data_IF_719199166909
#
_entry.id   IF_719199166909
#
_cell.length_a   1.000
_cell.length_b   1.000
_cell.length_c   1.000
_cell.angle_alpha   90.00
_cell.angle_beta   90.00
_cell.angle_gamma   90.00
#
_symmetry.space_group_name_H-M   'P 1'
#
loop_
_entity.id
_entity.type
_entity.pdbx_description
1 polymer ?
#
# COMPACT_ATOMS: atom_id res chain seq x y z
N UNK A 1 -14.75 35.61 2.31
CA UNK A 1 -12.86 36.27 3.05
C UNK A 1 -12.22 35.00 2.40
N UNK A 2 -11.34 35.31 1.50
CA UNK A 2 -9.91 34.52 1.20
C UNK A 2 -9.50 33.58 1.87
N UNK A 3 -9.01 34.27 3.12
CA UNK A 3 -8.63 33.51 4.30
C UNK A 3 -9.39 32.50 4.83
N UNK A 4 -10.81 32.55 5.50
CA UNK A 4 -11.36 31.18 5.33
C UNK A 4 -11.83 30.41 4.17
N UNK A 5 -11.86 30.75 3.16
CA UNK A 5 -11.68 29.85 2.21
C UNK A 5 -10.97 28.97 1.88
N UNK A 6 -9.47 29.07 1.68
CA UNK A 6 -7.94 28.28 2.22
C UNK A 6 -8.20 27.76 3.48
N UNK A 7 -8.59 28.22 4.82
CA UNK A 7 -8.45 27.29 5.72
C UNK A 7 -9.73 26.13 5.83
N UNK A 8 -10.76 26.98 4.67
CA UNK A 8 -12.02 24.99 4.66
C UNK A 8 -11.30 23.95 3.57
N UNK A 9 -10.46 24.58 2.78
CA UNK A 9 -9.79 23.66 1.38
C UNK A 9 -8.72 22.71 2.25
N UNK A 10 -7.90 23.91 3.20
CA UNK A 10 -6.95 23.02 4.03
C UNK A 10 -7.32 21.73 4.54
N UNK A 11 -8.21 22.29 5.97
CA UNK A 11 -9.53 21.59 6.52
C UNK A 11 -9.90 19.74 5.82
N UNK A 12 -10.70 20.75 4.54
CA UNK A 12 -11.11 19.20 3.62
C UNK A 12 -9.61 18.38 3.32
N UNK A 13 -8.84 19.31 2.66
CA UNK A 13 -7.61 18.04 2.71
C UNK A 13 -6.99 17.24 3.54
N UNK A 14 -7.05 17.83 4.73
CA UNK A 14 -6.75 17.11 6.25
C UNK A 14 -7.54 16.09 6.74
N UNK A 15 -9.38 16.62 6.03
CA UNK A 15 -10.02 15.16 6.56
C UNK A 15 -9.86 14.09 5.67
N UNK A 16 -9.72 14.04 4.67
CA UNK A 16 -9.74 13.21 3.59
C UNK A 16 -8.22 12.36 3.80
N UNK A 17 -7.37 12.60 4.44
CA UNK A 17 -6.16 12.06 4.50
C UNK A 17 -6.45 11.31 5.78
N UNK A 18 -7.27 11.79 6.49
CA UNK A 18 -7.44 10.65 8.43
C UNK A 18 -7.39 9.29 7.89
N UNK A 19 -8.38 8.81 6.82
CA UNK A 19 -8.57 7.05 6.80
C UNK A 19 -7.25 6.86 6.32
N UNK A 20 -6.03 7.22 5.68
CA UNK A 20 -4.65 6.71 5.38
C UNK A 20 -4.06 6.49 6.70
N UNK A 21 -4.62 6.44 7.97
CA UNK A 21 -3.98 5.86 8.74
C UNK A 21 -4.13 4.22 9.20
N UNK A 22 -5.54 3.77 8.17
CA UNK A 22 -6.02 2.93 8.46
C UNK A 22 -5.67 2.14 7.11
N UNK A 23 -4.94 2.25 6.49
CA UNK A 23 -4.26 2.09 5.15
C UNK A 23 -3.58 0.61 5.34
N UNK A 24 -4.43 -0.84 5.19
CA UNK A 24 -3.52 -1.72 5.25
C UNK A 24 -3.04 -2.41 4.23
N UNK A 25 -2.19 -3.09 4.11
CA UNK A 25 -0.83 -3.54 2.74
C UNK A 25 -1.07 -5.19 2.79
N UNK A 26 -1.17 -5.92 1.47
CA UNK A 26 -1.18 -7.19 1.37
C UNK A 26 -0.88 -7.70 0.10
N UNK A 27 -0.01 -8.22 -0.24
CA UNK A 27 0.07 -8.85 -1.48
C UNK A 27 -1.06 -9.45 -2.24
N UNK A 28 -1.91 -9.50 -3.16
CA UNK A 28 -2.38 -10.17 -3.92
C UNK A 28 -2.39 -11.77 -4.15
N UNK A 29 -3.84 -12.32 -3.77
CA UNK A 29 -3.91 -13.28 -4.01
C UNK A 29 -5.10 -13.73 -4.85
N UNK A 30 -5.60 -15.22 -4.85
CA UNK A 30 -6.70 -14.96 -5.65
C UNK A 30 -8.06 -14.51 -5.68
N UNK A 31 -8.24 -14.23 -4.31
CA UNK A 31 -9.09 -13.74 -3.93
C UNK A 31 -9.43 -12.03 -4.76
N UNK A 32 -8.21 -11.63 -5.07
CA UNK A 32 -8.58 -10.50 -5.52
C UNK A 32 -8.77 -10.22 -7.30
N UNK A 33 -8.77 -11.59 -7.89
CA UNK A 33 -9.32 -11.91 -8.87
C UNK A 33 -10.68 -11.33 -9.54
N UNK A 34 -11.18 -11.06 -10.71
CA UNK A 34 -12.38 -11.28 -10.79
C UNK A 34 -13.15 -12.35 -11.09
N UNK A 35 -14.90 -12.51 -10.48
CA UNK A 35 -15.50 -13.37 -9.53
C UNK A 35 -15.35 -14.36 -10.89
N UNK A 36 -15.52 -14.14 -12.51
CA UNK A 36 -15.61 -15.39 -13.10
C UNK A 36 -13.99 -15.78 -13.64
N UNK A 37 -13.02 -15.51 -13.16
CA UNK A 37 -11.77 -16.02 -12.92
C UNK A 37 -12.20 -17.53 -12.49
N UNK A 38 -11.26 -18.24 -12.61
CA UNK A 38 -11.58 -19.80 -12.55
C UNK A 38 -10.91 -20.03 -11.28
N UNK A 39 -9.36 -19.38 -10.63
CA UNK A 39 -9.13 -19.11 -9.78
C UNK A 39 -9.26 -18.60 -8.47
N UNK A 40 -10.34 -17.79 -8.71
CA UNK A 40 -11.23 -16.96 -7.93
C UNK A 40 -12.10 -17.83 -7.39
N UNK A 41 -13.14 -18.49 -8.63
CA UNK A 41 -13.90 -19.64 -8.14
C UNK A 41 -13.68 -20.70 -6.90
N UNK A 42 -12.36 -21.30 -7.29
CA UNK A 42 -11.95 -22.77 -6.58
C UNK A 42 -11.42 -21.74 -5.12
N UNK A 43 -10.77 -20.22 -5.21
CA UNK A 43 -10.39 -19.81 -3.93
C UNK A 43 -11.56 -19.42 -2.76
N UNK A 44 -12.69 -19.30 -3.55
CA UNK A 44 -13.84 -19.35 -3.06
C UNK A 44 -14.49 -20.14 -2.32
N UNK A 45 -14.81 -21.85 -3.02
CA UNK A 45 -14.82 -23.02 -2.91
C UNK A 45 -14.30 -23.13 -1.38
N UNK A 46 -12.87 -23.04 -1.73
CA UNK A 46 -11.87 -23.54 -0.65
C UNK A 46 -12.35 -23.04 0.91
N UNK A 47 -12.72 -21.64 0.47
CA UNK A 47 -13.35 -20.73 1.51
C UNK A 47 -14.40 -21.04 2.22
N UNK A 48 -15.63 -21.21 1.30
CA UNK A 48 -16.49 -21.76 1.74
C UNK A 48 -16.89 -22.75 2.43
N UNK A 49 -16.39 -24.01 1.72
CA UNK A 49 -16.27 -25.69 2.41
C UNK A 49 -15.19 -25.97 3.46
N UNK A 50 -13.90 -25.17 3.52
CA UNK A 50 -12.63 -25.41 4.30
C UNK A 50 -12.55 -24.58 5.39
N UNK A 51 -13.04 -22.98 5.08
CA UNK A 51 -12.43 -22.03 5.42
C UNK A 51 -11.49 -21.16 4.96
N UNK A 52 -11.30 -19.93 5.09
CA UNK A 52 -10.70 -19.25 4.37
C UNK A 52 -9.05 -19.37 4.68
N UNK A 53 -8.25 -19.72 5.66
CA UNK A 53 -6.89 -20.19 5.69
C UNK A 53 -6.56 -21.31 4.80
N UNK A 54 -7.35 -21.92 4.71
CA UNK A 54 -6.92 -23.11 3.89
C UNK A 54 -6.22 -23.06 2.48
N UNK A 55 -6.25 -21.29 1.63
CA UNK A 55 -6.77 -20.95 0.71
C UNK A 55 -4.90 -20.24 0.98
N UNK A 56 -4.14 -20.69 2.65
CA UNK A 56 -2.63 -19.65 2.50
C UNK A 56 -2.53 -20.25 4.03
N UNK A 57 -1.85 -21.58 4.10
CA UNK A 57 -1.39 -22.67 5.33
C UNK A 57 0.27 -21.78 5.07
N UNK A 58 0.42 -21.72 6.46
CA UNK A 58 2.23 -21.61 6.80
C UNK A 58 2.32 -22.98 6.78
N UNK A 59 4.01 -22.99 6.72
CA UNK A 59 4.60 -23.56 7.09
C UNK A 59 5.71 -23.02 7.92
N UNK A 60 6.17 -24.04 8.97
CA UNK A 60 7.00 -24.16 10.20
C UNK A 60 8.05 -24.73 10.13
N UNK A 61 9.16 -24.64 9.92
CA UNK A 61 10.01 -25.75 9.98
C UNK A 61 11.56 -25.32 10.46
N UNK A 62 12.30 -26.32 10.88
CA UNK A 62 13.05 -26.49 11.72
C UNK A 62 14.05 -27.35 11.32
N UNK A 63 15.62 -27.44 12.21
CA UNK A 63 16.13 -28.79 11.81
C UNK A 63 15.90 -29.73 13.29
N UNK A 64 15.91 -30.87 12.72
CA UNK A 64 15.49 -31.64 13.66
C UNK A 64 16.72 -32.69 14.25
N UNK A 65 17.66 -32.63 13.97
CA UNK A 65 19.25 -33.49 13.89
C UNK A 65 19.32 -34.68 15.23
N UNK A 66 19.27 -33.09 15.97
CA UNK A 66 19.30 -33.60 17.82
C UNK A 66 18.35 -34.68 17.78
N UNK A 67 17.50 -34.98 17.20
CA UNK A 67 16.50 -35.30 17.93
C UNK A 67 16.71 -36.91 17.83
N UNK A 68 16.51 -38.20 18.67
CA UNK A 68 16.25 -39.49 18.80
C UNK A 68 15.13 -39.96 18.29
N UNK A 69 13.89 -39.16 18.09
CA UNK A 69 12.65 -39.74 18.07
C UNK A 69 11.92 -38.18 17.11
N UNK A 70 12.63 -38.54 15.87
CA UNK A 70 11.87 -37.48 14.95
C UNK A 70 10.22 -37.18 14.66
N UNK A 71 9.86 -38.28 14.57
CA UNK A 71 8.40 -38.09 14.48
C UNK A 71 7.40 -37.90 15.71
N UNK A 72 7.65 -37.81 16.89
CA UNK A 72 7.30 -38.14 17.91
C UNK A 72 7.44 -36.27 18.28
N UNK A 73 8.85 -35.86 18.25
CA UNK A 73 8.72 -34.31 18.39
C UNK A 73 7.77 -33.97 17.31
N UNK A 74 7.81 -33.84 15.60
CA UNK A 74 7.19 -33.75 15.14
C UNK A 74 5.95 -33.29 15.61
N UNK A 75 5.19 -34.62 15.84
CA UNK A 75 3.90 -34.77 16.62
C UNK A 75 3.34 -34.02 17.52
N UNK A 76 4.45 -33.88 18.82
CA UNK A 76 4.40 -32.98 19.98
C UNK A 76 4.32 -31.85 19.96
N UNK A 77 5.03 -31.13 18.29
CA UNK A 77 5.19 -29.79 17.61
C UNK A 77 4.37 -29.14 17.59
N UNK A 78 3.71 -30.06 16.55
CA UNK A 78 2.53 -29.73 15.73
C UNK A 78 1.36 -29.95 16.74
N UNK A 79 0.97 -30.68 17.50
CA UNK A 79 -0.08 -30.81 18.68
C UNK A 79 0.02 -29.46 19.45
N UNK A 80 1.15 -28.59 20.04
CA UNK A 80 1.31 -27.40 20.21
C UNK A 80 1.01 -26.36 19.82
N UNK A 81 1.53 -26.46 18.64
CA UNK A 81 1.25 -24.84 17.63
C UNK A 81 -0.59 -25.29 17.38
N UNK A 82 -1.01 -26.32 17.57
CA UNK A 82 -2.38 -26.47 17.28
C UNK A 82 -3.42 -25.68 18.45
N UNK A 83 -2.52 -25.36 19.68
CA UNK A 83 -3.47 -24.93 20.75
C UNK A 83 -2.80 -23.76 20.99
N UNK A 84 -2.45 -23.03 19.72
CA UNK A 84 -2.23 -21.70 19.56
C UNK A 84 -3.41 -20.72 19.42
N UNK A 85 -4.06 -19.69 19.48
CA UNK A 85 -4.80 -19.10 19.70
C UNK A 85 -4.84 -18.16 17.63
N UNK A 86 -5.90 -18.97 16.74
CA UNK A 86 -5.53 -18.31 15.51
C UNK A 86 -5.50 -19.42 14.42
N UNK A 87 -4.82 -20.55 15.14
CA UNK A 87 -4.60 -21.99 14.41
C UNK A 87 -6.12 -22.16 14.03
N UNK A 88 -6.57 -22.83 13.12
CA UNK A 88 -7.56 -23.87 12.40
C UNK A 88 -7.84 -25.75 12.79
N UNK A 89 -6.22 -25.69 12.30
CA UNK A 89 -5.86 -27.20 11.84
C UNK A 89 -4.38 -27.19 11.65
N UNK A 90 -3.59 -28.12 11.92
CA UNK A 90 -2.68 -29.06 11.57
C UNK A 90 -2.31 -29.88 10.63
N UNK A 91 -2.75 -29.87 9.70
CA UNK A 91 -3.04 -31.52 8.81
C UNK A 91 -1.47 -31.99 8.77
N UNK A 92 -0.05 -31.51 8.68
CA UNK A 92 0.62 -32.06 8.90
C UNK A 92 1.73 -31.58 9.62
N UNK A 93 2.06 -32.52 10.34
CA UNK A 93 3.60 -32.76 10.98
C UNK A 93 4.38 -33.66 10.76
N UNK A 94 5.47 -33.66 10.12
CA UNK A 94 6.44 -34.63 10.15
C UNK A 94 7.89 -34.25 9.65
N UNK A 95 8.86 -35.85 9.68
CA UNK A 95 10.30 -35.52 9.05
C UNK A 95 10.71 -35.32 7.97
N UNK A 96 11.15 -34.66 7.34
CA UNK A 96 12.05 -34.77 6.02
C UNK A 96 12.25 -36.73 6.10
N UNK A 97 12.72 -37.43 4.73
CA UNK A 97 13.40 -38.22 4.82
C UNK A 97 14.48 -39.29 5.56
N UNK A 98 15.06 -38.18 5.45
CA UNK A 98 16.82 -38.05 6.32
C UNK A 98 16.45 -37.16 7.83
N UNK A 99 15.58 -36.62 8.35
CA UNK A 99 15.48 -37.11 9.40
C UNK A 99 15.94 -35.66 10.11
N UNK A 100 16.66 -35.03 9.27
CA UNK A 100 17.15 -33.45 9.61
C UNK A 100 16.28 -32.45 9.81
N UNK A 101 15.15 -32.11 9.21
CA UNK A 101 14.25 -31.33 8.82
C UNK A 101 12.64 -31.62 9.25
N UNK A 102 12.37 -30.89 9.48
CA UNK A 102 10.78 -31.16 9.66
C UNK A 102 9.86 -29.98 9.41
N UNK A 103 8.75 -30.28 9.15
CA UNK A 103 7.98 -28.96 8.47
C UNK A 103 6.66 -29.40 9.52
N UNK A 104 5.85 -28.41 9.73
CA UNK A 104 4.24 -28.50 10.14
C UNK A 104 3.29 -27.45 9.28
N UNK A 105 2.33 -28.18 8.69
CA UNK A 105 1.59 -27.12 7.61
C UNK A 105 0.60 -26.47 8.81
N UNK A 106 0.60 -25.24 9.40
CA UNK A 106 -0.73 -24.74 9.55
C UNK A 106 -1.37 -24.10 8.75
N UNK A 107 -2.92 -24.26 9.26
CA UNK A 107 -3.67 -23.74 8.76
C UNK A 107 -4.50 -22.58 9.56
N UNK A 108 -4.39 -21.12 9.24
CA UNK A 108 -5.31 -19.81 9.76
C UNK A 108 -6.44 -20.28 9.84
N UNK A 109 -6.98 -19.52 10.76
CA UNK A 109 -8.75 -19.74 11.22
C UNK A 109 -8.95 -18.08 10.01
N UNK A 110 -8.37 -16.95 10.17
CA UNK A 110 -8.15 -16.23 9.09
C UNK A 110 -7.92 -16.55 7.46
N UNK A 111 -8.39 -15.25 6.82
CA UNK A 111 -7.73 -15.03 5.20
C UNK A 111 -6.55 -14.78 5.41
N UNK A 112 -5.53 -15.39 3.96
CA UNK A 112 -4.14 -15.11 4.49
C UNK A 112 -3.65 -13.81 4.59
N UNK A 113 -4.54 -12.60 4.38
CA UNK A 113 -4.45 -11.46 3.85
C UNK A 113 -4.59 -10.29 5.42
N UNK A 114 -5.37 -11.69 5.92
CA UNK A 114 -6.19 -10.41 7.36
C UNK A 114 -5.07 -10.53 8.67
N UNK A 115 -5.61 -9.60 9.55
CA UNK A 115 -4.72 -9.18 10.57
C UNK A 115 -4.21 -10.52 11.76
N UNK A 116 -6.29 -11.59 11.67
CA UNK A 116 -6.07 -12.38 12.40
C UNK A 116 -4.46 -13.35 12.16
N UNK A 117 -4.45 -13.50 10.68
CA UNK A 117 -3.27 -14.19 10.19
C UNK A 117 -1.60 -13.88 10.29
N UNK A 118 -2.12 -12.56 10.49
CA UNK A 118 -0.34 -11.48 10.40
C UNK A 118 -0.56 -12.26 11.89
N UNK A 119 -1.09 -12.24 13.27
CA UNK A 119 -1.23 -12.28 14.26
C UNK A 119 -0.31 -13.27 14.85
N UNK A 120 -1.17 -14.64 14.35
CA UNK A 120 -0.89 -15.71 14.00
C UNK A 120 0.78 -15.80 13.96
N UNK A 121 1.05 -15.59 12.98
CA UNK A 121 2.73 -15.65 12.34
C UNK A 121 3.71 -14.30 13.16
N UNK A 122 2.78 -13.46 13.89
CA UNK A 122 3.73 -12.91 14.88
C UNK A 122 3.82 -13.58 16.60
N UNK A 123 2.46 -14.29 16.57
CA UNK A 123 2.98 -15.33 17.84
C UNK A 123 3.65 -16.52 17.66
N UNK A 124 3.61 -17.32 16.62
CA UNK A 124 4.46 -18.20 16.04
C UNK A 124 5.59 -18.18 16.46
N UNK A 125 6.43 -16.78 15.52
CA UNK A 125 7.56 -16.66 15.50
C UNK A 125 7.79 -15.60 17.05
N UNK A 126 7.51 -15.40 17.64
CA UNK A 126 7.57 -15.16 19.22
C UNK A 126 7.91 -15.84 20.24
N UNK A 127 7.46 -17.42 19.85
CA UNK A 127 8.01 -18.24 20.71
C UNK A 127 9.00 -19.27 20.28
N UNK A 128 10.12 -18.40 19.69
CA UNK A 128 11.05 -19.28 18.91
C UNK A 128 11.87 -19.43 20.02
N UNK A 129 11.82 -18.50 21.15
CA UNK A 129 13.22 -19.47 22.17
C UNK A 129 12.62 -20.66 22.95
N UNK A 130 11.03 -19.88 22.85
CA UNK A 130 10.71 -21.71 23.98
C UNK A 130 10.62 -22.55 23.07
N UNK A 131 10.15 -23.07 21.50
CA UNK A 131 10.64 -24.08 21.04
C UNK A 131 11.83 -24.41 20.69
N UNK A 132 13.08 -23.86 20.91
CA UNK A 132 14.25 -24.05 21.02
C UNK A 132 14.64 -24.06 22.08
N UNK A 133 14.44 -23.79 23.34
CA UNK A 133 14.68 -24.40 24.71
C UNK A 133 13.98 -25.79 24.94
N UNK A 134 12.33 -26.26 24.56
CA UNK A 134 12.10 -27.03 24.72
C UNK A 134 11.98 -28.66 23.86
N UNK A 135 12.09 -28.25 22.67
CA UNK A 135 12.40 -29.24 21.90
C UNK A 135 13.72 -29.15 21.24
N UNK A 136 14.49 -28.36 21.00
CA UNK A 136 15.73 -28.02 20.76
C UNK A 136 15.59 -27.64 19.33
N UNK A 137 14.77 -26.94 18.95
CA UNK A 137 14.29 -26.84 17.26
C UNK A 137 14.49 -25.14 17.12
N UNK A 138 15.49 -24.81 16.11
CA UNK A 138 15.73 -23.91 15.68
C UNK A 138 14.45 -23.30 14.39
N UNK A 139 12.97 -22.57 14.69
CA UNK A 139 11.95 -22.98 13.97
C UNK A 139 11.95 -21.39 13.15
N UNK A 140 11.54 -21.76 11.91
CA UNK A 140 11.57 -20.49 11.05
C UNK A 140 9.77 -20.62 10.14
N UNK A 141 9.27 -19.48 10.22
CA UNK A 141 7.76 -19.55 10.03
C UNK A 141 8.01 -19.08 7.90
N UNK A 142 7.54 -19.76 7.35
CA UNK A 142 6.95 -19.54 6.08
C UNK A 142 6.28 -19.78 5.22
N UNK A 143 6.09 -20.06 4.11
CA UNK A 143 4.91 -20.07 2.98
C UNK A 143 4.28 -18.78 2.23
N UNK A 144 3.62 -19.11 1.96
CA UNK A 144 3.31 -17.85 0.49
C UNK A 144 2.65 -17.06 1.79
N UNK A 145 1.91 -16.98 2.86
CA UNK A 145 0.77 -16.06 3.10
C UNK A 145 2.24 -14.99 4.19
N UNK A 146 3.37 -15.99 4.89
CA UNK A 146 4.30 -15.56 5.28
C UNK A 146 5.21 -14.64 4.77
N UNK A 147 5.73 -15.03 3.70
CA UNK A 147 6.40 -14.47 2.62
C UNK A 147 5.34 -12.78 2.48
N UNK A 148 4.57 -12.84 2.07
CA UNK A 148 3.37 -11.97 1.66
C UNK A 148 3.57 -11.07 2.87
N UNK A 149 3.23 -11.56 3.95
CA UNK A 149 3.09 -10.45 5.16
C UNK A 149 4.55 -9.89 5.44
N UNK A 150 5.61 -10.58 5.14
CA UNK A 150 7.01 -10.31 5.41
C UNK A 150 7.34 -8.74 4.47
N UNK A 151 7.27 -9.28 3.02
CA UNK A 151 6.83 -8.29 1.88
C UNK A 151 6.34 -7.13 1.98
N UNK A 152 5.09 -6.84 2.66
CA UNK A 152 4.64 -5.88 2.94
C UNK A 152 4.69 -4.73 4.09
N UNK A 153 5.44 -5.55 5.10
CA UNK A 153 6.39 -5.08 5.96
C UNK A 153 7.14 -4.25 5.65
N UNK A 154 7.82 -4.93 4.94
CA UNK A 154 9.27 -4.44 4.63
C UNK A 154 8.96 -3.10 3.51
N UNK A 155 7.77 -3.32 2.73
CA UNK A 155 7.22 -2.28 2.01
C UNK A 155 7.13 -1.04 2.53
N UNK A 156 5.69 -1.36 3.44
CA UNK A 156 5.30 -0.29 4.36
C UNK A 156 6.25 0.29 5.37
N UNK A 157 7.42 -0.62 5.70
CA UNK A 157 8.56 -0.02 6.30
C UNK A 157 9.02 1.19 5.07
N UNK A 158 9.49 0.78 4.04
CA UNK A 158 10.48 1.63 3.03
C UNK A 158 9.92 2.94 2.57
N UNK A 159 8.10 3.15 3.08
CA UNK A 159 7.27 4.31 2.25
C UNK A 159 8.04 5.81 3.20
N UNK A 160 8.37 5.27 4.38
CA UNK A 160 8.93 6.79 4.95
C UNK A 160 10.79 6.77 4.62
N UNK A 161 11.20 6.13 4.24
CA UNK A 161 12.42 6.85 4.06
C UNK A 161 12.56 6.97 2.31
N UNK A 162 11.93 6.65 1.46
CA UNK A 162 11.09 6.98 -0.24
C UNK A 162 10.63 8.53 0.03
N UNK A 163 9.91 8.71 0.95
CA UNK A 163 9.08 10.03 1.28
C UNK A 163 10.70 11.42 1.65
N UNK A 164 11.14 10.61 2.25
CA UNK A 164 12.59 11.62 2.64
C UNK A 164 12.84 11.91 1.22
N UNK A 165 13.72 10.53 0.63
CA UNK A 165 14.90 10.71 -0.95
C UNK A 165 13.92 11.28 -1.70
N UNK A 166 12.58 11.33 -2.02
CA UNK A 166 11.64 11.58 -3.13
C UNK A 166 11.80 13.72 -2.76
N UNK A 167 11.07 13.81 -1.48
CA UNK A 167 11.00 15.10 -1.13
C UNK A 167 12.08 16.24 -0.94
N UNK A 168 13.56 15.08 -0.61
CA UNK A 168 14.68 15.65 -0.15
C UNK A 168 15.59 16.10 -1.72
N UNK A 169 15.43 15.29 -2.40
CA UNK A 169 15.63 14.92 -4.29
C UNK A 169 15.07 16.55 -4.56
N UNK A 170 13.04 16.98 -3.97
CA UNK A 170 12.51 17.73 -4.89
C UNK A 170 13.30 18.88 -4.07
N UNK A 171 13.40 18.83 -2.96
CA UNK A 171 13.83 20.34 -2.59
C UNK A 171 14.85 20.38 -3.00
N UNK A 172 16.40 19.76 -3.27
CA UNK A 172 17.45 19.97 -3.70
C UNK A 172 17.05 20.45 -5.36
N UNK A 173 16.26 19.57 -6.43
CA UNK A 173 16.65 20.14 -7.66
C UNK A 173 15.49 21.39 -8.06
N UNK A 174 14.63 21.23 -7.25
CA UNK A 174 13.78 22.46 -7.53
C UNK A 174 14.51 23.73 -6.84
N UNK A 175 15.37 23.62 -5.97
CA UNK A 175 16.16 25.05 -4.92
C UNK A 175 17.22 25.32 -6.24
N UNK A 176 17.74 24.69 -6.66
CA UNK A 176 18.95 24.60 -8.05
C UNK A 176 17.83 25.02 -9.50
N UNK A 177 16.82 24.94 -9.33
CA UNK A 177 16.27 25.80 -11.13
C UNK A 177 15.68 26.58 -10.80
N UNK A 178 15.04 26.93 -9.51
CA UNK A 178 14.49 28.50 -9.50
C UNK A 178 15.13 29.24 -8.30
N UNK A 179 16.28 28.93 -8.07
CA UNK A 179 17.06 29.58 -7.26
C UNK A 179 16.53 30.74 -5.73
N UNK A 180 14.95 29.38 -5.65
CA UNK A 180 14.11 29.95 -4.21
C UNK A 180 13.81 28.57 -3.37
N UNK A 181 14.15 29.43 -1.96
CA UNK A 181 13.87 27.91 -1.06
C UNK A 181 11.93 27.73 -0.91
N UNK A 182 11.54 28.65 -1.27
CA UNK A 182 10.23 28.86 -0.97
C UNK A 182 8.78 28.10 -1.75
N UNK A 183 9.76 27.94 -3.12
CA UNK A 183 9.00 27.66 -3.84
C UNK A 183 9.06 26.23 -3.91
N UNK A 184 9.88 25.22 -3.55
CA UNK A 184 10.17 24.08 -3.60
C UNK A 184 9.53 23.71 -2.08
N UNK A 185 9.78 24.29 -0.80
CA UNK A 185 8.68 23.77 0.59
C UNK A 185 7.63 24.19 -0.11
N UNK A 186 6.40 24.89 -0.49
CA UNK A 186 5.21 25.38 -1.35
C UNK A 186 4.96 23.73 -2.59
N UNK A 187 5.71 23.82 -2.91
CA UNK A 187 5.24 22.61 -4.30
C UNK A 187 5.24 21.31 -3.10
N UNK A 188 6.58 21.06 -2.60
CA UNK A 188 6.50 19.65 -1.45
C UNK A 188 5.87 19.67 -0.63
N UNK A 189 4.74 20.46 -0.05
CA UNK A 189 3.70 20.51 0.74
C UNK A 189 2.46 20.10 -0.06
N UNK A 190 2.27 20.85 -1.10
CA UNK A 190 1.08 20.51 -1.93
C UNK A 190 1.03 19.05 -2.22
N UNK A 191 2.67 18.62 -2.24
CA UNK A 191 2.34 17.17 -3.23
C UNK A 191 1.90 15.98 -1.96
N UNK A 192 2.42 16.33 -0.69
CA UNK A 192 2.17 15.65 0.33
C UNK A 192 0.94 15.51 0.54
N UNK A 193 -0.33 16.77 0.37
CA UNK A 193 -1.14 17.32 0.56
C UNK A 193 -2.25 16.13 -0.50
N UNK A 194 -1.85 16.34 -1.98
CA UNK A 194 -2.08 15.22 -2.81
C UNK A 194 -1.88 13.78 -2.30
N UNK A 195 -0.90 13.10 -1.70
CA UNK A 195 -0.57 11.67 -1.72
C UNK A 195 -1.49 11.39 -0.06
N UNK A 196 -1.62 12.68 0.74
CA UNK A 196 -2.34 11.71 1.38
C UNK A 196 -3.88 11.81 1.26
N UNK A 197 -4.10 12.78 0.41
CA UNK A 197 -5.83 12.50 0.18
C UNK A 197 -6.11 11.59 -0.61
N UNK A 198 -5.40 10.86 -1.40
CA UNK A 198 -5.04 10.02 -2.63
C UNK A 198 -5.12 8.55 -1.86
N UNK A 199 -4.22 8.28 -0.74
CA UNK A 199 -4.55 7.67 -0.04
C UNK A 199 -5.58 7.32 0.76
N UNK A 200 -5.71 8.60 1.63
CA UNK A 200 -7.27 8.69 2.16
C UNK A 200 -8.28 8.10 1.43
N UNK A 201 -8.52 8.41 -0.10
CA UNK A 201 -10.03 8.02 -0.91
C UNK A 201 -9.89 6.57 -1.05
N UNK A 202 -8.43 5.84 -1.19
CA UNK A 202 -8.13 4.52 -1.26
C UNK A 202 -8.67 3.85 -0.57
N UNK A 203 -8.35 4.29 1.44
CA UNK A 203 -8.69 3.45 2.15
C UNK A 203 -10.19 3.48 2.31
N UNK A 204 -10.78 4.92 2.34
CA UNK A 204 -12.43 5.12 2.42
C UNK A 204 -13.10 3.90 1.80
N UNK A 205 -12.45 3.77 0.54
CA UNK A 205 -13.42 3.09 -1.01
C UNK A 205 -13.20 1.34 -0.83
N UNK A 206 -11.42 1.02 -0.62
CA UNK A 206 -11.44 -0.54 -0.41
C UNK A 206 -11.24 -0.98 0.59
N UNK A 207 -11.05 -0.42 1.57
CA UNK A 207 -11.22 -0.96 2.90
C UNK A 207 -12.42 -0.15 4.09
N UNK A 208 -13.14 0.72 4.18
CA UNK A 208 -14.41 1.34 4.56
C UNK A 208 -15.56 0.66 3.39
N UNK A 209 -15.43 0.39 2.47
CA UNK A 209 -16.63 0.55 1.33
C UNK A 209 -17.61 1.81 0.69
N UNK A 210 -17.02 2.87 1.41
CA UNK A 210 -17.55 4.23 0.66
C UNK A 210 -17.38 3.82 -1.05
N UNK A 211 -18.55 3.97 -1.36
CA UNK A 211 -18.85 4.24 -2.80
C UNK A 211 -18.04 2.92 -3.55
N UNK A 212 -17.95 1.74 -3.01
CA UNK A 212 -17.49 0.63 -3.64
C UNK A 212 -18.30 -0.07 -4.42
N UNK A 213 -19.91 0.45 -4.17
CA UNK A 213 -20.48 -0.66 -5.16
C UNK A 213 -20.57 0.28 -6.44
N UNK A 214 -20.69 1.62 -6.60
CA UNK A 214 -20.25 2.41 -7.56
C UNK A 214 -19.16 2.40 -8.59
N UNK A 215 -18.14 1.75 -7.89
CA UNK A 215 -17.05 1.65 -8.21
C UNK A 215 -16.24 -0.02 -8.85
N UNK A 216 -17.56 -0.48 -8.73
CA UNK A 216 -17.69 -2.54 -8.81
C UNK A 216 -16.39 -2.97 -7.89
N UNK A 217 -16.55 -2.27 -6.64
CA UNK A 217 -15.52 -3.02 -5.85
C UNK A 217 -16.09 -4.19 -5.11
N UNK A 218 -15.42 -5.62 -5.11
CA UNK A 218 -16.23 -6.68 -5.45
C UNK A 218 -15.64 -7.40 -4.17
N UNK A 219 -14.54 -6.75 -3.38
CA UNK A 219 -14.16 -7.37 -2.18
C UNK A 219 -13.74 -6.34 -1.59
N UNK A 220 -13.75 -5.73 -0.18
CA UNK A 220 -13.07 -5.13 0.75
C UNK A 220 -12.29 -5.92 1.61
N UNK A 221 -10.93 -4.82 1.36
CA UNK A 221 -10.03 -5.13 2.41
C UNK A 221 -8.46 -4.86 2.00
N UNK A 222 -7.14 -5.43 2.44
CA UNK A 222 -5.63 -4.94 2.23
C UNK A 222 -5.43 -4.43 0.56
N UNK A 223 -5.02 -3.27 0.82
CA UNK A 223 -4.26 -3.01 -0.98
C UNK A 223 -3.59 -3.29 -1.12
N UNK A 224 -2.99 -3.51 -1.99
CA UNK A 224 -1.43 -4.08 -3.01
C UNK A 224 -0.43 -3.20 -2.47
N UNK A 225 0.73 -3.88 -1.63
CA UNK A 225 1.40 -3.43 -1.26
C UNK A 225 2.50 -2.60 -1.50
N UNK A 226 2.70 -2.58 -2.77
CA UNK A 226 3.47 -1.65 -3.70
C UNK A 226 3.03 -0.27 -4.28
N UNK A 227 1.31 -0.51 -4.11
CA UNK A 227 0.63 0.61 -4.68
C UNK A 227 1.23 1.89 -3.85
N UNK A 228 1.47 2.23 -2.61
CA UNK A 228 1.66 3.41 -2.00
C UNK A 228 2.97 3.96 -2.76
N UNK A 229 4.24 2.98 -2.73
CA UNK A 229 5.10 3.49 -3.05
C UNK A 229 5.37 3.81 -4.72
N UNK A 230 4.51 2.95 -5.75
CA UNK A 230 4.14 3.58 -7.45
C UNK A 230 3.39 4.56 -6.97
N UNK A 231 2.51 4.83 -6.66
CA UNK A 231 1.26 6.29 -6.44
C UNK A 231 1.89 7.57 -6.35
N UNK A 232 2.96 7.61 -5.08
CA UNK A 232 3.55 8.46 -4.42
C UNK A 232 5.11 8.87 -5.43
N UNK A 233 5.36 7.76 -6.32
CA UNK A 233 6.58 8.08 -6.95
C UNK A 233 6.00 8.91 -8.47
N UNK A 234 4.80 8.11 -8.75
CA UNK A 234 4.25 8.84 -10.53
C UNK A 234 3.48 10.15 -10.07
N UNK A 235 2.87 10.39 -8.62
CA UNK A 235 1.89 11.81 -8.60
C UNK A 235 3.29 12.90 -8.06
N UNK A 236 4.56 12.16 -8.28
CA UNK A 236 5.60 13.52 -7.81
C UNK A 236 6.91 13.80 -9.02
N UNK A 237 6.49 12.93 -9.99
CA UNK A 237 6.58 12.93 -11.47
C UNK A 237 5.60 14.11 -12.08
N UNK A 238 4.55 13.69 -12.13
CA UNK A 238 3.21 14.47 -12.74
C UNK A 238 3.43 15.93 -11.59
N UNK A 239 3.24 15.86 -10.30
CA UNK A 239 3.49 17.07 -9.80
C UNK A 239 4.59 17.94 -10.12
N UNK A 240 5.45 17.88 -9.92
CA UNK A 240 6.76 18.27 -10.29
C UNK A 240 6.85 18.69 -12.00
N UNK A 241 6.46 18.36 -13.14
CA UNK A 241 6.86 18.76 -13.97
C UNK A 241 5.29 19.96 -14.34
N UNK A 242 4.30 19.88 -13.39
CA UNK A 242 3.42 20.84 -13.84
C UNK A 242 3.91 22.39 -12.94
N UNK A 243 4.64 22.01 -11.76
CA UNK A 243 5.29 22.80 -10.82
C UNK A 243 6.34 23.81 -11.87
N UNK A 244 7.25 22.82 -12.14
CA UNK A 244 8.61 23.41 -13.23
C UNK A 244 7.88 24.57 -14.33
N UNK A 245 6.95 23.72 -14.89
CA UNK A 245 6.20 24.43 -16.39
C UNK A 245 5.63 25.67 -15.51
N UNK A 246 5.13 26.00 -14.87
CA UNK A 246 4.30 26.81 -14.29
C UNK A 246 5.34 28.31 -13.45
N UNK A 247 6.10 27.79 -12.86
CA UNK A 247 7.59 28.51 -11.96
C UNK A 247 8.24 28.83 -13.35
N UNK A 248 8.79 28.21 -14.15
CA UNK A 248 9.41 28.82 -15.48
C UNK A 248 8.73 30.08 -16.17
N UNK A 249 7.26 29.86 -16.17
CA UNK A 249 6.57 31.08 -17.17
C UNK A 249 6.80 32.30 -15.99
N UNK A 250 6.31 32.04 -15.39
CA UNK A 250 6.59 33.29 -14.05
C UNK A 250 7.63 34.22 -13.99
N UNK A 251 8.89 32.82 -14.13
CA UNK A 251 10.09 33.17 -14.08
C UNK A 251 10.63 34.48 -15.43
N UNK A 252 9.82 33.63 -16.15
CA UNK A 252 10.42 34.36 -17.78
C UNK A 252 9.94 35.67 -17.92
N UNK A 253 8.30 35.81 -17.00
CA UNK A 253 7.72 37.12 -17.34
C UNK A 253 8.26 37.99 -16.27
N UNK A 254 9.03 37.55 -15.28
CA UNK A 254 9.33 38.39 -14.23
C UNK A 254 10.62 39.01 -14.83
N UNK A 255 11.38 37.85 -15.16
CA UNK A 255 12.93 38.69 -16.00
C UNK A 255 12.89 39.57 -17.14
N UNK A 256 11.59 39.60 -17.83
CA UNK A 256 11.21 40.72 -18.68
C UNK A 256 10.33 42.08 -18.39
N UNK A 257 9.59 41.74 -16.99
CA UNK A 257 8.80 42.78 -16.93
C UNK A 257 9.26 43.18 -15.42
N UNK A 258 10.15 42.66 -14.71
CA UNK A 258 10.35 43.62 -13.03
C UNK A 258 9.20 43.78 -12.28
N UNK A 259 8.36 43.22 -12.25
CA UNK A 259 7.10 43.05 -11.84
C UNK A 259 6.56 41.87 -11.72
N UNK A 260 7.24 41.68 -10.16
CA UNK A 260 6.52 40.23 -9.69
C UNK A 260 4.84 39.66 -9.32
N UNK A 261 4.27 40.60 -9.41
CA UNK A 261 2.58 40.50 -8.99
C UNK A 261 2.07 40.50 -10.22
N UNK A 262 2.77 40.79 -11.58
CA UNK A 262 1.70 40.74 -12.25
C UNK A 262 2.23 39.74 -12.94
N UNK A 263 3.63 39.27 -13.00
CA UNK A 263 4.44 37.92 -13.63
C UNK A 263 3.92 36.69 -12.82
N UNK A 264 3.51 36.85 -12.01
CA UNK A 264 2.47 35.63 -11.45
C UNK A 264 1.46 35.33 -12.02
N UNK A 265 0.46 36.86 -12.01
CA UNK A 265 -0.45 36.39 -12.90
C UNK A 265 -0.59 36.32 -14.02
N UNK A 266 0.08 36.72 -15.16
CA UNK A 266 0.44 36.74 -16.28
C UNK A 266 1.11 35.04 -16.48
N UNK A 267 2.14 34.63 -15.96
CA UNK A 267 2.81 33.37 -16.26
C UNK A 267 1.31 32.34 -15.69
N UNK A 268 0.63 32.42 -14.96
CA UNK A 268 -0.48 31.55 -14.31
C UNK A 268 -1.70 31.27 -15.27
N UNK A 269 -1.74 32.57 -15.81
CA UNK A 269 -3.30 33.03 -17.34
C UNK A 269 -2.42 32.28 -18.18
N UNK A 270 -1.22 32.06 -18.72
CA UNK A 270 -0.59 31.36 -19.81
C UNK A 270 -0.33 30.27 -19.77
N UNK A 271 0.08 29.61 -18.28
CA UNK A 271 0.18 28.03 -17.99
C UNK A 271 -1.18 27.37 -18.44
N UNK A 272 -2.11 28.35 -17.64
CA UNK A 272 -3.57 27.51 -17.18
C UNK A 272 -3.93 26.28 -18.00
N UNK A 273 -4.20 26.84 -19.30
CA UNK A 273 -5.19 26.04 -20.17
C UNK A 273 -3.88 25.09 -20.00
N UNK A 274 -2.57 24.97 -20.62
CA UNK A 274 -2.40 23.41 -20.60
C UNK A 274 -2.13 23.15 -19.34
N UNK A 275 -1.97 23.01 -18.23
CA UNK A 275 -2.33 22.43 -16.85
C UNK A 275 -3.22 21.92 -16.69
N UNK A 276 -4.56 22.53 -17.12
CA UNK A 276 -5.98 22.03 -16.83
C UNK A 276 -6.24 21.13 -17.89
N UNK A 277 -5.83 20.98 -19.20
CA UNK A 277 -5.97 20.18 -20.26
C UNK A 277 -5.11 18.77 -19.79
N UNK A 278 -4.07 18.93 -19.30
CA UNK A 278 -3.29 17.91 -19.18
C UNK A 278 -3.83 17.11 -18.21
N UNK A 279 -4.05 17.80 -16.76
CA UNK A 279 -4.74 17.43 -15.70
C UNK A 279 -6.28 16.55 -16.27
N UNK A 280 -7.02 17.36 -16.99
CA UNK A 280 -8.05 16.72 -16.90
C UNK A 280 -8.04 15.43 -18.03
N UNK A 281 -7.22 15.35 -18.85
CA UNK A 281 -6.82 14.71 -19.63
C UNK A 281 -6.23 12.75 -19.09
N UNK A 282 -5.38 13.53 -17.71
CA UNK A 282 -4.86 11.66 -17.02
C UNK A 282 -6.03 12.21 -16.35
N UNK A 283 -6.35 12.72 -15.61
CA UNK A 283 -7.85 12.61 -14.41
C UNK A 283 -8.23 11.03 -15.28
N UNK A 284 -9.29 11.83 -16.52
CA UNK A 284 -9.96 10.87 -17.35
C UNK A 284 -9.57 9.22 -17.69
N UNK A 285 -8.33 9.48 -17.50
CA UNK A 285 -7.23 8.33 -18.11
C UNK A 285 -7.89 7.16 -17.00
N UNK A 286 -6.81 8.00 -15.61
CA UNK A 286 -6.57 6.99 -14.70
C UNK A 286 -8.46 6.50 -14.19
N UNK A 287 -9.45 7.94 -14.25
CA UNK A 287 -10.61 7.22 -13.88
C UNK A 287 -11.57 6.16 -15.01
N UNK A 288 -11.27 6.22 -15.77
CA UNK A 288 -11.51 4.72 -17.27
C UNK A 288 -11.03 3.84 -16.81
N UNK A 289 -9.95 3.19 -15.86
CA UNK A 289 -9.46 2.05 -15.50
C UNK A 289 -10.13 1.81 -13.96
N UNK A 290 -10.79 2.26 -13.58
CA UNK A 290 -11.82 1.96 -11.86
C UNK A 290 -12.83 1.41 -12.01
N UNK A 291 -13.59 1.31 -12.72
CA UNK A 291 -14.75 0.27 -13.02
C UNK A 291 -14.44 -1.11 -13.89
N UNK A 292 -13.36 -0.78 -14.60
CA UNK A 292 -12.79 -2.31 -15.50
C UNK A 292 -11.76 -2.75 -14.53
N UNK A 293 -11.11 -1.99 -13.96
CA UNK A 293 -9.92 -2.70 -13.97
C UNK A 293 -10.00 -3.69 -12.91
N UNK A 294 -8.71 -5.10 -12.80
CA UNK A 294 -8.61 -5.81 -11.91
C UNK A 294 -8.48 -4.84 -10.47
N UNK A 295 -8.88 -5.43 -9.40
CA UNK A 295 -9.03 -5.32 -8.31
C UNK A 295 -7.48 -4.67 -7.04
N UNK A 296 -6.05 -5.05 -8.65
CA UNK A 296 -4.99 -5.06 -7.44
C UNK A 296 -4.30 -3.49 -8.31
N UNK A 297 -5.28 -3.28 -9.28
CA UNK A 297 -4.87 -2.06 -10.19
C UNK A 297 -5.64 -0.81 -10.14
N UNK A 298 -7.35 -1.26 -9.14
CA UNK A 298 -8.31 -0.39 -9.26
C UNK A 298 -8.14 0.91 -7.78
N UNK A 299 -6.75 0.23 -6.91
CA UNK A 299 -6.42 1.53 -6.34
C UNK A 299 -5.68 2.20 -6.71
N UNK A 300 -4.58 1.77 -7.64
CA UNK A 300 -3.64 2.48 -7.76
C UNK A 300 -4.47 3.63 -8.92
N UNK A 301 -5.27 2.92 -9.72
CA UNK A 301 -5.85 3.94 -10.66
C UNK A 301 -6.98 5.20 -9.57
N UNK A 302 -7.26 4.84 -9.03
CA UNK A 302 -7.90 5.64 -8.25
C UNK A 302 -7.74 6.49 -6.93
N UNK A 303 -6.68 6.15 -7.02
CA UNK A 303 -5.32 7.12 -6.44
C UNK A 303 -4.64 8.32 -6.77
N UNK A 304 -4.23 7.56 -7.84
CA UNK A 304 -3.56 8.45 -9.25
C UNK A 304 -4.93 9.85 -10.00
N UNK A 305 -5.74 9.20 -9.85
CA UNK A 305 -7.25 10.24 -10.10
C UNK A 305 -7.59 11.40 -9.25
N UNK A 306 -7.27 10.92 -8.15
CA UNK A 306 -7.85 11.67 -7.09
C UNK A 306 -6.44 12.44 -6.79
N UNK A 307 -5.37 12.19 -6.88
CA UNK A 307 -3.81 12.57 -6.15
C UNK A 307 -3.60 13.83 -7.57
N UNK A 308 -4.04 13.57 -8.71
CA UNK A 308 -4.09 14.69 -10.09
C UNK A 308 -5.09 15.58 -10.11
N UNK A 309 -6.11 14.94 -9.70
CA UNK A 309 -7.56 16.23 -9.44
C UNK A 309 -6.94 17.29 -8.21
N UNK A 310 -6.35 16.60 -7.04
CA UNK A 310 -6.60 17.42 -5.92
C UNK A 310 -4.99 18.08 -6.21
N UNK A 311 -4.26 17.59 -6.91
CA UNK A 311 -2.85 18.53 -7.12
C UNK A 311 -3.16 19.87 -8.45
N UNK A 312 -4.01 19.16 -9.20
CA UNK A 312 -4.35 20.70 -10.33
C UNK A 312 -5.30 21.29 -9.85
N UNK A 313 -6.43 21.02 -9.66
CA UNK A 313 -7.49 21.93 -8.80
C UNK A 313 -7.42 22.30 -7.31
N UNK A 314 -7.04 21.92 -6.27
CA UNK A 314 -7.07 22.33 -5.27
C UNK A 314 -5.42 22.75 -4.76
N UNK A 315 -4.41 22.06 -5.00
CA UNK A 315 -3.34 22.78 -4.50
C UNK A 315 -3.26 24.37 -5.39
N UNK A 316 -3.17 23.63 -6.57
CA UNK A 316 -2.66 25.26 -7.12
C UNK A 316 -3.23 26.37 -8.18
N UNK A 317 -4.74 25.88 -7.79
CA UNK A 317 -5.59 27.10 -7.91
C UNK A 317 -5.90 27.77 -6.69
#
# INVERSE_FOLDING_TARGET
>A
DPAADHRLVVAAIVLLTLPARDLQLALPDAGTLPEDNQARVTYDLVSEHFGPGFNGPLIVTGTIVTSTDPVGLMNDLGDEIADLPGVADVPLATPNLTADTGIVQVVPTGAPDSEETKDLVTEIRAQHDHFLDEYGVDLAVTGFTAVGIDVSAKLGAALLPFAFVVVGLSLVLLTMVFRSVAVPIKATLGYLFSVGAAFGVVTLVFEHGFLADALHVTRLGPVISFMPIVLMGVLFGLAMDYEVFLVARIREDYVHSGQARRSIFTGFQASAKVVTAAAVIMFAVFVAFVPEGDMSLKPIALGLAVGVLVDAFVVRM
#
